data_IF_173073910556
#
_entry.id   IF_173073910556
#
_cell.length_a   1.000
_cell.length_b   1.000
_cell.length_c   1.000
_cell.angle_alpha   90.00
_cell.angle_beta   90.00
_cell.angle_gamma   90.00
#
_symmetry.space_group_name_H-M   'P 1'
#
loop_
_entity.id
_entity.type
_entity.pdbx_description
1 polymer ?
#
# COMPACT_ATOMS: atom_id res chain seq x y z
N UNK A 1 5.82 -31.14 18.61
CA UNK A 1 6.33 -31.36 17.29
C UNK A 1 5.02 -30.55 16.93
N UNK A 2 5.17 -29.92 15.60
CA UNK A 2 4.02 -29.33 15.14
C UNK A 2 4.07 -30.15 13.94
N UNK A 3 2.36 -30.93 13.72
CA UNK A 3 2.73 -31.99 13.17
C UNK A 3 2.10 -31.22 11.56
N UNK A 4 2.98 -31.76 10.74
CA UNK A 4 2.45 -30.43 9.23
C UNK A 4 1.07 -30.93 8.97
N UNK A 5 0.20 -29.87 9.34
CA UNK A 5 -1.54 -29.99 8.81
C UNK A 5 -1.02 -29.85 7.25
N UNK A 6 -1.85 -30.98 6.64
CA UNK A 6 -1.67 -30.82 5.26
C UNK A 6 -2.83 -29.42 4.50
N UNK A 7 -2.22 -28.56 4.02
CA UNK A 7 -2.84 -27.46 3.55
C UNK A 7 -3.97 -27.69 2.06
N UNK A 8 -4.77 -28.84 2.05
CA UNK A 8 -5.01 -28.81 1.11
C UNK A 8 -6.16 -28.08 0.18
N UNK A 9 -6.41 -27.86 -0.58
CA UNK A 9 -7.30 -26.95 -1.16
C UNK A 9 -7.08 -25.57 -1.68
N UNK A 10 -6.16 -25.01 -0.40
CA UNK A 10 -5.37 -23.35 -0.15
C UNK A 10 -5.11 -22.92 -1.93
N UNK A 11 -4.42 -24.03 -2.51
CA UNK A 11 -3.67 -23.50 -3.58
C UNK A 11 -5.32 -23.45 -4.44
N UNK A 12 -5.84 -22.68 -4.72
CA UNK A 12 -6.62 -22.20 -5.72
C UNK A 12 -6.05 -22.55 -6.89
N UNK A 13 -6.93 -23.22 -8.09
CA UNK A 13 -5.93 -23.70 -8.80
C UNK A 13 -6.04 -22.42 -9.98
N UNK A 14 -4.86 -22.29 -10.56
CA UNK A 14 -4.08 -21.37 -11.08
C UNK A 14 -5.43 -20.59 -12.13
N UNK A 15 -6.60 -20.55 -12.08
CA UNK A 15 -6.92 -19.19 -12.90
C UNK A 15 -6.11 -18.36 -13.40
N UNK A 16 -5.16 -18.32 -14.48
CA UNK A 16 -4.28 -17.07 -14.88
C UNK A 16 -4.41 -15.95 -14.32
N UNK A 17 -4.20 -15.25 -13.86
CA UNK A 17 -4.30 -13.91 -12.91
C UNK A 17 -3.63 -13.16 -14.28
N UNK A 18 -5.17 -12.70 -14.01
CA UNK A 18 -4.84 -11.98 -15.73
C UNK A 18 -5.04 -10.47 -15.38
N UNK A 19 -3.50 -9.97 -15.33
CA UNK A 19 -3.10 -8.26 -14.60
C UNK A 19 -3.21 -7.56 -15.66
N UNK A 20 -4.29 -7.98 -16.88
CA UNK A 20 -4.81 -7.37 -17.51
C UNK A 20 -6.32 -6.34 -17.22
N UNK A 21 -6.71 -7.08 -16.00
CA UNK A 21 -8.22 -7.08 -15.79
C UNK A 21 -7.95 -5.42 -15.15
N UNK A 22 -9.63 -4.48 -15.20
CA UNK A 22 -9.59 -3.60 -14.90
C UNK A 22 -9.37 -3.48 -12.98
N UNK A 23 -9.46 -4.58 -12.20
CA UNK A 23 -9.26 -4.64 -10.74
C UNK A 23 -7.70 -4.77 -10.94
N UNK A 24 -6.89 -5.01 -11.64
CA UNK A 24 -5.48 -4.67 -11.72
C UNK A 24 -4.71 -3.60 -11.82
N UNK A 25 -5.49 -2.61 -12.87
CA UNK A 25 -5.57 -1.76 -13.26
C UNK A 25 -6.08 -0.48 -12.16
N UNK A 26 -6.78 -0.90 -11.96
CA UNK A 26 -7.75 0.12 -10.55
C UNK A 26 -6.58 -0.09 -8.76
N UNK A 27 -5.93 -1.02 -9.03
CA UNK A 27 -5.13 -1.47 -8.07
C UNK A 27 -3.26 -0.49 -8.26
N UNK A 28 -3.06 -1.00 -9.25
CA UNK A 28 -1.97 -0.25 -9.98
C UNK A 28 -1.86 1.23 -9.43
N UNK A 29 -3.55 1.90 -9.70
CA UNK A 29 -3.69 3.07 -9.73
C UNK A 29 -3.52 3.68 -8.04
N UNK A 30 -4.25 2.78 -7.55
CA UNK A 30 -4.26 3.32 -5.73
C UNK A 30 -2.90 2.87 -5.83
N UNK A 31 -1.76 2.07 -5.75
CA UNK A 31 -0.65 2.02 -5.32
C UNK A 31 0.08 3.10 -6.04
N UNK A 32 -0.09 3.48 -7.39
CA UNK A 32 0.82 5.23 -8.03
C UNK A 32 0.34 6.29 -7.11
N UNK A 33 -1.04 6.24 -6.56
CA UNK A 33 -1.45 7.88 -5.52
C UNK A 33 -0.75 7.27 -4.49
N UNK A 34 -0.70 5.89 -3.82
CA UNK A 34 -0.02 5.98 -2.52
C UNK A 34 1.49 6.30 -2.53
N UNK A 35 2.50 6.16 -3.53
CA UNK A 35 3.27 6.76 -3.61
C UNK A 35 3.55 8.28 -4.21
N UNK A 36 2.76 8.94 -5.14
CA UNK A 36 2.31 10.00 -4.47
C UNK A 36 2.05 11.00 -3.34
N UNK A 37 1.51 10.40 -2.38
CA UNK A 37 1.01 10.92 -1.10
C UNK A 37 2.09 10.45 -0.74
N UNK A 38 3.39 9.71 -0.26
CA UNK A 38 4.37 9.87 -0.12
C UNK A 38 5.22 10.59 -0.42
N UNK A 39 5.06 11.19 -1.78
CA UNK A 39 6.24 12.44 -2.00
C UNK A 39 5.44 13.85 -1.76
N UNK A 40 4.61 13.71 -1.19
CA UNK A 40 3.66 14.85 -1.00
C UNK A 40 3.56 14.98 0.54
N UNK A 41 3.84 13.90 0.95
CA UNK A 41 3.31 14.50 2.32
C UNK A 41 4.36 13.47 3.35
N UNK A 42 5.99 13.79 3.09
CA UNK A 42 6.86 13.14 3.87
C UNK A 42 6.70 13.09 5.40
N UNK A 43 7.45 12.12 5.78
CA UNK A 43 7.29 12.43 7.01
C UNK A 43 8.63 13.31 7.42
N UNK A 44 7.73 14.39 8.83
CA UNK A 44 8.73 15.68 9.20
C UNK A 44 8.34 15.44 10.48
N UNK A 45 9.40 15.43 11.29
CA UNK A 45 9.70 15.39 12.74
C UNK A 45 9.13 13.88 13.41
N UNK A 46 9.08 13.21 12.99
CA UNK A 46 9.41 11.70 13.86
C UNK A 46 8.12 11.26 13.29
N UNK A 47 6.60 11.40 12.83
CA UNK A 47 5.62 11.30 12.63
C UNK A 47 5.65 10.63 11.39
N UNK A 48 5.91 8.99 11.14
CA UNK A 48 6.55 8.80 9.88
C UNK A 48 5.51 7.36 10.45
N UNK A 49 4.11 7.36 9.49
CA UNK A 49 3.76 6.19 8.82
C UNK A 49 2.41 6.58 8.02
N UNK A 50 2.97 6.12 6.41
CA UNK A 50 1.22 6.24 5.87
C UNK A 50 0.60 4.90 5.68
N UNK A 51 -0.27 5.02 6.48
CA UNK A 51 -1.46 4.01 6.79
C UNK A 51 -1.64 3.20 5.44
N UNK A 52 -1.65 2.32 4.68
CA UNK A 52 -1.85 1.72 3.46
C UNK A 52 -3.14 1.10 3.86
N UNK A 53 -4.04 0.79 2.83
CA UNK A 53 -5.28 0.01 2.47
C UNK A 53 -4.63 -1.55 2.47
N UNK A 54 -5.21 -2.67 2.91
CA UNK A 54 -4.75 -4.14 2.73
C UNK A 54 -4.78 -4.56 0.88
N UNK A 55 -5.54 -3.36 -0.15
CA UNK A 55 -5.39 -3.32 -1.00
C UNK A 55 -4.00 -3.16 -1.76
N UNK A 56 -3.86 -1.77 -1.40
CA UNK A 56 -2.78 -1.26 -0.99
C UNK A 56 -1.39 -1.92 -1.02
N UNK A 57 -1.31 -2.45 0.21
CA UNK A 57 -0.62 -3.20 1.02
C UNK A 57 0.06 -4.36 0.22
N UNK A 58 -0.81 -4.94 -0.17
CA UNK A 58 -0.12 -6.42 -0.97
C UNK A 58 0.73 -6.00 -2.12
N UNK A 59 0.48 -5.20 -2.77
CA UNK A 59 0.94 -4.67 -3.94
C UNK A 59 2.51 -3.84 -3.75
N UNK A 60 2.49 -3.22 -2.38
CA UNK A 60 3.61 -2.62 -1.77
C UNK A 60 4.64 -3.68 -1.19
N UNK A 61 3.86 -4.74 -0.47
CA UNK A 61 4.94 -5.77 -0.08
C UNK A 61 5.25 -6.72 -1.24
N UNK A 62 4.43 -6.53 -2.31
CA UNK A 62 4.85 -7.73 -3.35
C UNK A 62 6.34 -6.92 -4.55
N UNK A 63 6.10 -5.35 -4.65
CA UNK A 63 6.62 -4.28 -4.83
C UNK A 63 8.27 -4.53 -4.16
N UNK A 64 8.48 -4.63 -2.52
CA UNK A 64 9.47 -4.89 -1.54
C UNK A 64 9.88 -5.85 -1.85
N UNK A 65 9.52 -7.08 -2.30
CA UNK A 65 9.84 -8.35 -2.86
C UNK A 65 11.13 -8.82 -3.67
N UNK A 66 11.46 -7.31 -4.17
CA UNK A 66 12.32 -7.06 -5.58
C UNK A 66 13.21 -5.69 -4.91
N UNK A 67 14.00 -5.74 -3.78
CA UNK A 67 14.79 -4.58 -2.78
C UNK A 67 14.79 -3.59 -3.33
N UNK A 68 15.95 -3.99 -4.47
CA UNK A 68 16.68 -3.26 -5.61
C UNK A 68 15.82 -2.61 -6.36
N UNK A 69 15.22 -2.81 -6.93
CA UNK A 69 14.12 -2.19 -7.86
C UNK A 69 12.84 -1.56 -7.03
N UNK A 70 12.66 -1.49 -6.17
CA UNK A 70 11.81 -1.17 -5.40
C UNK A 70 12.93 0.32 -4.68
N UNK A 71 14.18 0.12 -4.17
CA UNK A 71 15.19 1.13 -3.78
C UNK A 71 15.11 2.16 -4.70
N UNK A 72 15.47 1.81 -5.95
CA UNK A 72 15.70 2.34 -7.41
C UNK A 72 14.40 3.24 -7.28
N UNK A 73 12.98 2.81 -7.34
CA UNK A 73 11.92 2.98 -7.28
C UNK A 73 11.69 4.04 -6.79
N UNK A 74 11.66 3.82 -5.31
CA UNK A 74 11.18 4.78 -4.51
C UNK A 74 12.11 6.12 -4.42
N UNK A 75 13.46 5.91 -4.63
CA UNK A 75 14.60 6.91 -4.49
C UNK A 75 14.09 8.06 -5.53
N UNK A 76 13.66 7.53 -6.99
CA UNK A 76 13.40 8.05 -8.38
C UNK A 76 11.96 8.44 -8.16
N UNK A 77 11.11 8.12 -7.59
CA UNK A 77 9.62 8.70 -7.65
C UNK A 77 9.29 9.47 -6.12
N UNK A 78 9.75 8.90 -4.89
CA UNK A 78 9.58 9.62 -3.68
C UNK A 78 10.47 10.36 -2.85
N UNK A 79 12.03 10.33 -3.88
CA UNK A 79 13.22 11.13 -3.13
C UNK A 79 14.16 10.21 -2.12
N UNK A 80 12.92 8.92 -1.37
CA UNK A 80 13.54 8.40 -0.15
C UNK A 80 13.04 7.05 0.08
N UNK A 81 13.15 5.98 0.49
CA UNK A 81 12.76 4.64 0.68
C UNK A 81 11.17 5.09 1.35
N UNK A 82 10.10 4.40 1.25
CA UNK A 82 9.11 4.20 1.80
C UNK A 82 8.68 3.21 2.70
N UNK A 83 9.09 3.45 4.28
CA UNK A 83 9.45 2.51 5.12
C UNK A 83 8.01 2.20 5.36
N UNK A 84 8.06 0.49 6.05
CA UNK A 84 6.87 0.20 5.87
C UNK A 84 7.44 -0.38 7.93
N UNK A 85 7.03 0.27 8.40
CA UNK A 85 7.48 0.25 10.16
C UNK A 85 6.23 -0.53 11.05
N UNK A 86 6.64 -1.49 11.35
CA UNK A 86 5.97 -2.31 12.08
C UNK A 86 5.19 -2.09 13.37
N UNK A 87 4.09 -2.51 13.72
CA UNK A 87 3.91 -2.12 15.16
C UNK A 87 4.71 -3.47 15.86
N UNK A 88 5.01 -3.04 16.82
CA UNK A 88 4.38 -2.08 17.93
C UNK A 88 5.31 -0.67 18.00
N UNK A 89 6.41 -0.84 17.19
CA UNK A 89 7.16 0.00 17.00
C UNK A 89 6.60 2.07 17.38
N UNK A 90 5.35 2.01 16.81
CA UNK A 90 4.77 3.11 16.65
C UNK A 90 3.58 2.88 17.81
N UNK A 91 3.58 4.36 18.76
CA UNK A 91 2.60 4.68 19.95
C UNK A 91 0.99 5.12 19.11
N UNK A 92 -0.12 4.27 19.96
CA UNK A 92 -1.33 4.24 19.51
C UNK A 92 -1.62 5.34 18.72
N UNK A 93 -1.83 6.07 19.53
CA UNK A 93 -2.65 7.42 19.49
C UNK A 93 -1.46 8.03 18.42
N UNK A 94 -0.63 8.31 17.83
CA UNK A 94 0.35 8.56 16.45
C UNK A 94 -0.05 7.82 15.64
N UNK A 95 -0.20 6.33 15.97
CA UNK A 95 -0.74 5.38 14.66
C UNK A 95 -2.22 6.00 14.39
N UNK A 96 -3.21 6.50 15.34
CA UNK A 96 -4.43 6.74 14.92
C UNK A 96 -4.13 8.27 14.20
N UNK A 97 -3.84 9.13 14.73
CA UNK A 97 -3.64 10.35 13.89
C UNK A 97 -3.04 10.11 12.40
N UNK A 98 -1.98 9.77 12.27
CA UNK A 98 -1.28 9.10 10.90
C UNK A 98 -2.64 8.54 10.35
N UNK A 99 -3.39 7.70 10.62
CA UNK A 99 -4.85 7.07 9.67
C UNK A 99 -5.21 8.28 9.38
N UNK A 100 -5.96 8.77 10.58
CA UNK A 100 -6.52 9.91 10.17
C UNK A 100 -6.00 11.06 9.30
N UNK A 101 -4.76 11.61 9.62
CA UNK A 101 -4.19 12.27 8.33
C UNK A 101 -4.14 12.16 7.37
N UNK A 102 -3.92 10.90 6.78
CA UNK A 102 -3.55 9.95 5.71
C UNK A 102 -5.32 9.83 4.70
N UNK A 103 -6.20 9.50 5.40
CA UNK A 103 -7.10 9.27 4.97
C UNK A 103 -8.12 10.88 4.63
N UNK A 104 -7.58 11.89 5.29
CA UNK A 104 -7.78 13.08 5.47
C UNK A 104 -6.98 13.94 3.87
N UNK A 105 -6.09 13.57 3.76
CA UNK A 105 -5.44 14.07 2.52
C UNK A 105 -5.43 13.15 1.36
N UNK A 106 -5.69 12.10 1.58
CA UNK A 106 -6.18 11.13 0.60
C UNK A 106 -7.70 12.20 -0.17
N UNK A 107 -8.47 12.01 0.92
CA UNK A 107 -10.08 12.54 0.09
C UNK A 107 -10.02 13.71 -0.37
N UNK A 108 -9.10 14.96 -0.16
CA UNK A 108 -8.49 15.92 -0.18
C UNK A 108 -7.82 15.56 -1.70
N UNK A 109 -6.72 15.15 -1.83
CA UNK A 109 -5.69 15.13 -3.27
C UNK A 109 -7.18 14.21 -4.19
N UNK A 110 -7.61 13.62 -4.13
CA UNK A 110 -8.21 12.46 -4.93
C UNK A 110 -10.00 12.36 -5.15
N UNK A 111 -10.42 13.42 -4.22
CA UNK A 111 -12.03 12.99 -4.36
C UNK A 111 -12.57 11.57 -3.58
N UNK A 112 -11.90 10.92 -3.05
CA UNK A 112 -12.02 9.89 -3.36
C UNK A 112 -12.30 8.97 -1.61
N UNK A 113 -12.32 7.73 -1.21
CA UNK A 113 -12.66 6.64 -0.12
C UNK A 113 -11.45 6.14 -0.45
N UNK A 114 -10.05 6.21 0.16
CA UNK A 114 -9.16 5.01 0.49
C UNK A 114 -9.61 3.98 0.57
N UNK A 115 -10.01 3.78 1.40
CA UNK A 115 -10.50 2.04 1.43
C UNK A 115 -11.20 1.44 0.45
N UNK A 116 -11.71 2.31 -0.41
CA UNK A 116 -12.49 1.71 -1.95
C UNK A 116 -12.08 2.11 -3.19
N UNK A 117 -10.70 2.47 -2.55
CA UNK A 117 -10.36 3.54 -4.42
C UNK A 117 -9.97 2.70 -5.26
N UNK A 118 -9.41 1.64 -4.66
CA UNK A 118 -9.37 0.13 -5.79
C UNK A 118 -10.31 -0.80 -6.08
N UNK A 119 -11.52 -0.27 -5.96
CA UNK A 119 -13.16 -0.85 -6.39
C UNK A 119 -14.02 -0.05 -7.48
N UNK A 120 -13.21 1.68 -7.43
CA UNK A 120 -14.21 2.15 -8.16
C UNK A 120 -12.52 2.61 -9.64
N UNK A 121 -13.50 2.54 -10.96
CA UNK A 121 -13.36 3.37 -11.93
C UNK A 121 -13.14 5.01 -11.99
N UNK A 122 -12.56 5.33 -10.73
CA UNK A 122 -12.06 6.55 -11.11
C UNK A 122 -11.10 7.33 -12.35
N UNK A 123 -11.80 7.28 -13.39
CA UNK A 123 -11.51 7.70 -14.53
C UNK A 123 -10.88 9.26 -14.47
N UNK A 124 -10.16 9.77 -13.41
CA UNK A 124 -9.49 11.32 -13.76
C UNK A 124 -7.89 10.87 -13.48
#
# INVERSE_FOLDING_TARGET
>A
MLSKIPINDYYRKPDKIDLSTQAMRRLKKSYERFLYMATKYPPTNGYCFMHSTYAIDIIWHSHMQEPLKYTLDCIRLVGHIVDHTLEPSIDEHKMKNSCDDTINNWQKEFESDMSTDHLYNTAR
#
